data_IF_890445612455
#
_entry.id   IF_890445612455
#
_cell.length_a   1.000
_cell.length_b   1.000
_cell.length_c   1.000
_cell.angle_alpha   90.00
_cell.angle_beta   90.00
_cell.angle_gamma   90.00
#
_symmetry.space_group_name_H-M   'P 1'
#
loop_
_entity.id
_entity.type
_entity.pdbx_description
1 polymer ?
#
# COMPACT_ATOMS: atom_id res chain seq x y z
N UNK A 1 -34.82 15.04 15.09
CA UNK A 1 -33.52 14.76 14.81
C UNK A 1 -32.91 13.34 13.81
N UNK A 2 -33.19 14.02 12.58
CA UNK A 2 -33.34 12.72 11.48
C UNK A 2 -32.14 13.17 10.82
N UNK A 3 -31.16 13.56 10.89
CA UNK A 3 -29.75 14.19 10.33
C UNK A 3 -28.60 12.64 10.71
N UNK A 4 -28.91 12.52 11.74
CA UNK A 4 -27.53 11.24 12.21
C UNK A 4 -27.60 10.47 11.19
N UNK A 5 -28.74 9.18 10.85
CA UNK A 5 -28.66 7.96 10.04
C UNK A 5 -28.26 8.56 8.74
N UNK A 6 -28.48 9.68 8.38
CA UNK A 6 -27.92 10.09 6.93
C UNK A 6 -26.24 10.22 6.40
N UNK A 7 -25.74 10.70 7.84
CA UNK A 7 -24.24 11.12 8.34
C UNK A 7 -23.77 9.73 8.26
N UNK A 8 -24.57 9.03 8.87
CA UNK A 8 -23.95 7.32 9.03
C UNK A 8 -23.89 7.10 7.52
N UNK A 9 -24.72 6.76 6.97
CA UNK A 9 -25.01 6.03 5.19
C UNK A 9 -23.63 6.88 4.69
N UNK A 10 -24.19 8.43 4.67
CA UNK A 10 -22.63 8.92 3.63
C UNK A 10 -21.18 8.96 3.91
N UNK A 11 -21.08 8.51 5.13
CA UNK A 11 -19.90 8.07 5.63
C UNK A 11 -19.52 6.95 5.57
N UNK A 12 -20.74 5.89 5.41
CA UNK A 12 -19.94 4.65 5.02
C UNK A 12 -20.30 4.06 3.91
N UNK A 13 -21.17 4.93 2.73
CA UNK A 13 -20.67 4.90 1.15
C UNK A 13 -19.66 5.65 0.35
N UNK A 14 -18.83 6.65 1.47
CA UNK A 14 -17.29 6.77 1.28
C UNK A 14 -16.53 5.98 1.50
N UNK A 15 -16.45 4.92 2.60
CA UNK A 15 -16.04 4.19 3.20
C UNK A 15 -15.77 3.15 2.36
N UNK A 16 -17.02 2.62 1.67
CA UNK A 16 -17.20 1.73 0.71
C UNK A 16 -16.88 2.16 -0.50
N UNK A 17 -16.72 3.49 -1.28
CA UNK A 17 -15.63 3.97 -2.53
C UNK A 17 -14.67 3.65 -2.17
N UNK A 18 -13.81 4.46 -0.81
CA UNK A 18 -12.65 3.91 -0.68
C UNK A 18 -11.75 2.57 -1.01
N UNK A 19 -12.92 1.46 -0.17
CA UNK A 19 -12.39 0.31 -0.52
C UNK A 19 -12.52 0.39 -1.62
N UNK A 20 -13.26 0.29 -2.43
CA UNK A 20 -13.47 -0.19 -4.06
C UNK A 20 -12.98 0.09 -4.99
N UNK A 21 -12.46 1.79 -4.43
CA UNK A 21 -10.77 2.14 -5.26
C UNK A 21 -9.82 1.01 -4.89
N UNK A 22 -9.28 0.67 -3.86
CA UNK A 22 -8.30 0.08 -3.20
C UNK A 22 -8.51 -1.23 -3.69
N UNK A 23 -9.85 -2.26 -4.09
CA UNK A 23 -9.96 -3.44 -4.61
C UNK A 23 -9.78 -3.10 -6.26
N UNK A 24 -10.31 -2.03 -7.17
CA UNK A 24 -9.97 -1.42 -8.84
C UNK A 24 -8.21 -1.62 -9.08
N UNK A 25 -7.81 -0.88 -8.35
CA UNK A 25 -6.51 -0.25 -8.63
C UNK A 25 -5.43 -1.73 -8.44
N UNK A 26 -6.09 -2.91 -7.23
CA UNK A 26 -5.20 -3.83 -7.53
C UNK A 26 -5.93 -5.34 -8.04
N UNK A 27 -7.17 -5.01 -8.97
CA UNK A 27 -7.67 -5.38 -9.99
C UNK A 27 -6.54 -5.49 -11.36
N UNK A 28 -6.64 -3.82 -11.45
CA UNK A 28 -5.48 -3.67 -12.66
C UNK A 28 -4.41 -4.60 -12.27
N UNK A 29 -3.85 -4.68 -11.19
CA UNK A 29 -2.28 -5.12 -11.28
C UNK A 29 -2.22 -6.52 -11.61
N UNK A 30 -3.44 -7.39 -11.81
CA UNK A 30 -3.27 -8.54 -12.42
C UNK A 30 -2.95 -8.63 -13.79
N UNK A 31 -4.13 -7.60 -14.19
CA UNK A 31 -3.81 -7.73 -15.51
C UNK A 31 -2.35 -6.74 -16.00
N UNK A 32 -1.75 -6.67 -15.30
CA UNK A 32 -0.09 -5.74 -15.58
C UNK A 32 0.75 -6.93 -16.06
N UNK A 33 1.60 -5.76 -17.19
CA UNK A 33 2.75 -7.15 -17.72
C UNK A 33 3.78 -7.06 -16.82
N UNK A 34 3.99 -8.26 -17.04
CA UNK A 34 5.51 -9.26 -15.86
C UNK A 34 6.83 -8.46 -16.63
N UNK A 35 7.63 -8.12 -16.22
CA UNK A 35 8.97 -7.87 -16.37
C UNK A 35 10.31 -8.15 -15.14
N UNK A 36 11.71 -8.71 -16.04
CA UNK A 36 12.34 -9.01 -15.23
C UNK A 36 13.21 -8.20 -14.82
N UNK A 37 13.49 -7.70 -13.47
CA UNK A 37 14.22 -6.31 -13.09
C UNK A 37 15.27 -6.62 -12.30
N UNK A 38 16.27 -5.93 -12.01
CA UNK A 38 17.39 -6.25 -11.59
C UNK A 38 17.78 -5.41 -10.33
N UNK A 39 17.50 -5.95 -8.85
CA UNK A 39 18.06 -4.75 -7.70
C UNK A 39 19.60 -3.92 -7.58
N UNK A 40 19.25 -2.78 -8.25
CA UNK A 40 20.03 -1.69 -8.51
C UNK A 40 20.58 -1.29 -7.26
N UNK A 41 19.80 -1.39 -5.98
CA UNK A 41 20.44 -0.54 -4.71
C UNK A 41 19.14 -1.23 -4.10
N UNK A 42 19.82 -1.02 -2.46
CA UNK A 42 18.50 -1.44 -1.10
C UNK A 42 19.48 -0.22 -0.52
N UNK A 43 18.16 0.10 0.55
CA UNK A 43 18.35 1.35 1.53
C UNK A 43 17.43 1.01 2.49
N UNK A 44 17.87 1.55 4.11
CA UNK A 44 17.18 1.30 5.03
C UNK A 44 16.80 2.97 5.45
N UNK A 45 15.68 3.57 5.46
CA UNK A 45 15.35 4.71 5.75
C UNK A 45 14.74 5.11 6.92
N UNK A 46 15.05 5.97 7.82
CA UNK A 46 14.27 6.13 9.15
C UNK A 46 13.50 7.32 8.97
N UNK A 47 12.75 6.47 9.59
CA UNK A 47 10.96 7.81 9.64
C UNK A 47 11.37 8.16 11.10
N UNK A 48 12.37 9.53 11.11
CA UNK A 48 12.51 10.14 12.41
C UNK A 48 11.59 11.40 12.11
N UNK A 49 10.46 11.87 13.30
CA UNK A 49 10.09 13.38 12.92
C UNK A 49 11.35 13.72 13.64
N UNK A 50 12.08 14.99 12.63
CA UNK A 50 12.82 15.90 13.13
C UNK A 50 12.34 17.07 14.11
N UNK A 51 10.70 17.09 14.57
CA UNK A 51 10.49 17.44 15.38
C UNK A 51 11.08 17.05 17.57
N UNK A 52 12.23 17.40 17.55
CA UNK A 52 12.50 18.05 18.60
C UNK A 52 11.47 18.59 19.23
N UNK A 53 10.52 18.76 19.63
CA UNK A 53 10.19 19.65 20.65
C UNK A 53 9.96 18.77 22.08
N UNK A 54 10.33 19.17 23.16
CA UNK A 54 10.08 19.05 24.13
C UNK A 54 8.44 18.59 24.29
N UNK A 55 8.78 17.11 25.09
CA UNK A 55 7.35 16.60 26.05
C UNK A 55 6.44 16.54 25.55
N UNK A 56 6.74 15.27 24.65
CA UNK A 56 5.93 14.41 24.08
C UNK A 56 5.89 12.62 24.36
N UNK A 57 5.36 11.78 24.25
CA UNK A 57 5.39 10.42 24.45
C UNK A 57 5.83 10.40 23.01
N UNK A 58 7.15 9.08 23.49
CA UNK A 58 8.32 8.62 22.59
C UNK A 58 8.08 8.45 21.37
N UNK A 59 7.72 9.02 20.41
CA UNK A 59 7.50 8.98 18.69
C UNK A 59 7.76 7.21 18.46
N UNK A 60 7.09 6.61 18.24
CA UNK A 60 7.70 4.95 17.78
C UNK A 60 8.65 5.04 16.33
N UNK A 61 10.24 5.40 16.82
CA UNK A 61 10.96 5.33 15.37
C UNK A 61 11.02 4.31 14.44
N UNK A 62 10.63 4.50 13.03
CA UNK A 62 10.02 3.57 11.86
C UNK A 62 11.05 3.23 10.77
N UNK A 63 11.56 2.57 10.58
CA UNK A 63 12.63 1.90 9.21
C UNK A 63 11.89 1.77 8.27
N UNK A 64 11.98 2.23 7.12
CA UNK A 64 11.46 1.65 5.85
C UNK A 64 12.86 0.95 5.40
N UNK A 65 12.22 -0.03 4.39
CA UNK A 65 13.43 -1.20 3.48
C UNK A 65 13.14 -0.38 2.06
N UNK A 66 14.02 0.30 1.84
CA UNK A 66 13.79 0.43 -0.16
C UNK A 66 14.49 -0.21 -0.32
N UNK A 67 14.17 -0.66 -1.85
CA UNK A 67 14.59 -1.36 -2.57
C UNK A 67 14.11 -0.65 -4.33
N UNK A 68 15.36 -0.43 -4.92
CA UNK A 68 15.40 0.01 -6.38
C UNK A 68 15.85 -0.60 -7.34
N UNK A 69 14.79 -1.10 -8.27
CA UNK A 69 15.12 -1.82 -9.45
C UNK A 69 15.21 -0.82 -10.56
N UNK A 70 15.76 -1.72 -11.53
CA UNK A 70 15.73 -1.85 -12.80
C UNK A 70 15.60 -2.29 -13.75
N UNK A 71 14.89 -2.42 -14.86
CA UNK A 71 14.19 -3.39 -15.83
C UNK A 71 13.72 -2.40 -17.34
N UNK A 72 14.07 -2.83 -18.33
CA UNK A 72 13.68 -2.83 -19.65
C UNK A 72 12.18 -3.13 -20.07
N UNK A 73 11.86 -1.73 -20.73
CA UNK A 73 10.18 -2.00 -21.20
C UNK A 73 10.36 -1.41 -22.91
N UNK A 74 10.08 -2.15 -23.73
CA UNK A 74 9.82 -1.51 -25.19
C UNK A 74 11.86 -0.86 -25.18
N UNK A 75 12.94 -1.73 -24.76
CA UNK A 75 13.61 -0.99 -25.24
C UNK A 75 14.62 0.26 -24.34
N UNK A 76 13.64 0.87 -23.67
CA UNK A 76 14.13 1.67 -22.41
C UNK A 76 14.35 1.44 -20.94
N UNK A 77 15.69 1.41 -20.70
CA UNK A 77 15.89 1.50 -19.03
C UNK A 77 14.82 1.96 -17.98
N UNK A 78 13.91 1.34 -18.00
CA UNK A 78 13.05 2.39 -16.46
C UNK A 78 13.68 2.01 -15.17
N UNK A 79 14.10 2.74 -14.30
CA UNK A 79 13.96 2.82 -12.99
C UNK A 79 12.73 3.09 -11.68
N UNK A 80 12.83 2.06 -11.18
CA UNK A 80 11.77 2.20 -10.24
C UNK A 80 11.99 1.54 -8.88
N UNK A 81 11.34 2.20 -7.61
CA UNK A 81 11.17 1.45 -6.16
C UNK A 81 10.35 1.18 -5.94
N UNK A 82 10.36 -0.01 -4.69
CA UNK A 82 8.95 -0.19 -3.80
C UNK A 82 8.36 0.84 -3.20
N UNK A 83 8.34 2.41 -3.28
CA UNK A 83 7.51 2.74 -2.81
C UNK A 83 6.32 3.60 -3.31
N UNK A 84 6.70 3.52 -4.60
CA UNK A 84 5.31 4.19 -5.61
C UNK A 84 4.11 3.20 -5.89
N UNK A 85 3.80 2.03 -5.63
CA UNK A 85 2.95 1.06 -5.92
C UNK A 85 2.03 1.12 -4.77
N UNK A 86 2.96 -0.02 -3.92
CA UNK A 86 2.66 -0.49 -2.29
C UNK A 86 2.78 0.39 -0.98
N UNK A 87 3.70 0.82 -0.71
CA UNK A 87 4.40 1.76 -0.22
C UNK A 87 5.42 0.81 0.60
N UNK A 88 6.40 1.50 0.93
CA UNK A 88 7.63 0.83 1.21
C UNK A 88 7.19 0.23 2.89
N UNK A 89 7.79 -1.01 2.97
CA UNK A 89 7.65 -1.98 3.92
C UNK A 89 8.47 -1.14 5.40
N UNK A 90 7.20 -0.83 6.52
CA UNK A 90 8.33 -0.07 7.69
C UNK A 90 8.54 -0.59 8.51
N UNK A 91 9.25 -1.27 9.64
CA UNK A 91 9.33 -1.90 10.52
C UNK A 91 10.06 -0.83 12.19
N UNK A 92 9.94 -1.77 12.66
CA UNK A 92 10.04 -1.03 14.33
C UNK A 92 11.81 -1.09 14.92
N UNK A 93 12.61 -1.44 14.37
CA UNK A 93 14.17 -1.66 14.12
C UNK A 93 14.45 -1.68 12.87
N UNK A 94 15.85 -1.09 12.82
CA UNK A 94 16.83 -1.10 11.48
C UNK A 94 17.27 -2.25 11.56
N UNK A 95 17.86 -3.34 12.63
CA UNK A 95 17.81 -4.82 12.27
C UNK A 95 16.78 -5.89 11.63
N UNK A 96 15.76 -5.15 11.62
CA UNK A 96 14.55 -5.89 11.11
C UNK A 96 14.32 -5.24 9.75
N UNK A 97 14.47 -4.09 9.44
CA UNK A 97 14.24 -3.29 7.85
C UNK A 97 15.77 -4.10 7.53
N UNK A 98 16.73 -4.21 7.83
CA UNK A 98 18.20 -4.91 7.02
C UNK A 98 17.81 -6.47 6.57
N UNK A 99 17.35 -7.09 7.77
CA UNK A 99 17.09 -8.82 7.45
C UNK A 99 16.12 -8.75 6.25
N UNK A 100 15.03 -7.85 6.24
CA UNK A 100 14.27 -7.64 4.99
C UNK A 100 15.02 -7.68 3.62
N UNK A 101 15.58 -6.78 4.02
CA UNK A 101 16.79 -6.81 2.79
C UNK A 101 17.49 -7.48 2.14
N UNK A 102 17.91 -8.48 3.09
CA UNK A 102 18.95 -9.32 3.00
C UNK A 102 18.32 -10.69 1.85
N UNK A 103 16.85 -10.66 1.61
CA UNK A 103 16.22 -11.49 0.53
C UNK A 103 16.14 -10.83 -0.79
N UNK A 104 16.85 -9.58 -0.80
CA UNK A 104 16.92 -8.88 -1.93
C UNK A 104 18.29 -7.99 -2.29
N UNK A 105 19.25 -9.01 -2.29
CA UNK A 105 20.32 -8.57 -2.63
C UNK A 105 20.92 -7.73 -3.87
N UNK A 106 21.79 -6.54 -4.13
CA UNK A 106 22.00 -5.89 -5.17
C UNK A 106 22.86 -6.81 -6.57
N UNK A 107 21.73 -6.87 -7.94
CA UNK A 107 22.01 -8.15 -8.94
C UNK A 107 21.05 -9.20 -8.94
N UNK A 108 20.10 -8.78 -7.79
CA UNK A 108 19.17 -10.17 -8.06
C UNK A 108 18.35 -9.90 -8.68
N UNK A 109 17.82 -11.17 -9.94
CA UNK A 109 16.46 -10.38 -10.43
C UNK A 109 15.57 -10.77 -9.81
N UNK A 110 14.42 -10.28 -10.18
CA UNK A 110 13.13 -9.83 -9.54
C UNK A 110 12.11 -10.10 -10.43
N UNK A 111 11.08 -10.74 -10.31
CA UNK A 111 9.55 -10.61 -11.45
C UNK A 111 8.80 -9.35 -10.85
N UNK A 112 8.69 -8.26 -11.48
CA UNK A 112 7.80 -7.06 -11.39
C UNK A 112 6.85 -6.88 -12.37
N UNK A 113 5.60 -6.38 -12.34
CA UNK A 113 4.52 -6.10 -12.66
C UNK A 113 4.15 -4.49 -12.48
N UNK A 114 4.31 -4.24 -13.73
CA UNK A 114 4.45 -2.80 -14.28
C UNK A 114 3.24 -2.35 -14.64
N UNK A 115 2.62 -0.68 -14.56
CA UNK A 115 1.45 -0.34 -15.25
C UNK A 115 1.95 -0.17 -16.93
N UNK A 116 1.03 -0.14 -17.63
CA UNK A 116 1.35 -0.20 -19.11
C UNK A 116 1.79 1.25 -19.62
N UNK A 117 0.41 2.12 -18.87
CA UNK A 117 0.74 3.41 -19.07
C UNK A 117 2.01 4.09 -18.45
N UNK A 118 2.29 4.03 -17.42
CA UNK A 118 3.43 4.38 -16.87
C UNK A 118 4.46 3.26 -16.02
N UNK A 119 5.44 2.81 -16.77
CA UNK A 119 5.87 1.49 -16.13
C UNK A 119 6.72 1.98 -14.90
N UNK A 120 7.30 3.54 -14.93
CA UNK A 120 7.39 3.81 -13.05
C UNK A 120 6.55 3.13 -12.17
N UNK A 121 5.48 3.04 -12.11
CA UNK A 121 4.10 2.27 -11.18
C UNK A 121 4.98 0.63 -11.88
N UNK A 122 5.37 -0.08 -10.54
CA UNK A 122 6.06 -1.42 -10.71
C UNK A 122 5.25 -2.28 -9.02
N UNK A 123 4.36 -3.37 -9.36
CA UNK A 123 4.27 -3.88 -7.85
C UNK A 123 5.71 -5.30 -7.78
N UNK A 124 6.06 -5.00 -6.71
CA UNK A 124 7.43 -6.18 -6.24
C UNK A 124 6.60 -7.56 -5.60
N UNK A 125 6.93 -8.40 -6.18
CA UNK A 125 6.35 -10.01 -5.34
C UNK A 125 4.80 -10.43 -5.52
N UNK A 126 4.62 -11.32 -5.19
CA UNK A 126 3.23 -11.92 -5.29
C UNK A 126 2.07 -11.23 -3.98
N UNK A 127 1.31 -10.47 -4.84
CA UNK A 127 -0.05 -9.88 -4.94
C UNK A 127 -0.69 -10.23 -3.63
N UNK A 128 -0.26 -10.58 -2.80
CA UNK A 128 -1.02 -11.06 -1.37
C UNK A 128 -1.99 -10.12 -0.59
N UNK A 129 -3.00 -9.85 -1.36
CA UNK A 129 -3.81 -9.48 -0.94
C UNK A 129 -4.31 -9.40 0.68
N UNK A 130 -3.86 -8.55 1.94
CA UNK A 130 -3.72 -8.40 3.25
C UNK A 130 -5.39 -8.88 3.57
N UNK A 131 -5.61 -10.11 3.86
CA UNK A 131 -7.18 -10.53 4.18
C UNK A 131 -8.07 -9.20 4.97
N UNK A 132 -7.05 -8.61 5.83
CA UNK A 132 -7.59 -8.07 7.15
C UNK A 132 -8.47 -6.45 6.30
N UNK A 133 -8.17 -6.11 4.68
CA UNK A 133 -8.67 -5.45 4.57
C UNK A 133 -10.16 -5.73 3.76
N UNK A 134 -9.89 -6.55 3.21
CA UNK A 134 -11.09 -7.71 2.47
C UNK A 134 -12.45 -7.58 4.02
N UNK A 135 -12.18 -8.09 4.99
CA UNK A 135 -13.09 -8.03 6.17
C UNK A 135 -13.72 -6.83 6.90
N UNK A 136 -12.77 -5.74 6.81
CA UNK A 136 -13.60 -4.60 6.83
C UNK A 136 -14.06 -3.80 5.85
N UNK A 137 -14.22 -3.80 4.80
CA UNK A 137 -14.84 -3.59 3.27
C UNK A 137 -16.44 -4.13 3.63
N UNK A 138 -16.65 -5.55 3.87
CA UNK A 138 -17.48 -6.10 4.13
C UNK A 138 -18.64 -5.68 5.66
N UNK A 139 -17.45 -5.42 6.38
CA UNK A 139 -18.25 -4.74 8.07
C UNK A 139 -19.07 -3.52 7.44
N UNK A 140 -18.36 -2.36 7.22
CA UNK A 140 -18.47 -0.99 6.64
C UNK A 140 -19.95 -1.18 5.85
N UNK A 141 -19.54 -2.05 4.36
CA UNK A 141 -21.31 -2.50 3.96
C UNK A 141 -22.10 -2.99 4.86
N UNK A 142 -22.27 -4.06 5.69
CA UNK A 142 -23.55 -4.26 6.78
C UNK A 142 -23.66 -3.37 7.77
N UNK A 143 -22.71 -2.63 8.20
CA UNK A 143 -23.12 -1.36 8.82
C UNK A 143 -24.00 -0.38 8.40
N UNK A 144 -23.73 0.17 6.90
CA UNK A 144 -24.46 0.82 6.23
C UNK A 144 -25.69 0.58 5.98
N UNK A 145 -25.86 -0.98 5.93
CA UNK A 145 -27.20 -1.50 5.24
C UNK A 145 -28.00 -1.22 6.58
N UNK A 146 -27.72 -1.89 7.72
CA UNK A 146 -28.39 -1.63 8.72
C UNK A 146 -28.65 -0.11 8.99
N UNK A 147 -28.03 0.65 9.62
CA UNK A 147 -28.12 2.00 9.58
C UNK A 147 -29.68 2.64 8.77
N UNK A 148 -28.90 2.39 7.45
CA UNK A 148 -30.48 2.36 6.51
C UNK A 148 -31.61 2.05 6.93
N UNK A 149 -31.68 0.59 7.45
CA UNK A 149 -32.41 -0.48 7.74
C UNK A 149 -33.16 0.47 8.78
N UNK A 150 -32.72 0.78 9.61
CA UNK A 150 -32.94 1.70 11.08
C UNK A 150 -34.08 2.97 10.76
N UNK A 151 -33.54 3.98 9.90
CA UNK A 151 -33.95 5.17 9.08
C UNK A 151 -34.84 4.56 8.17
N UNK A 152 -35.42 3.60 7.47
CA UNK A 152 -36.84 3.01 6.94
C UNK A 152 -37.60 2.51 7.78
N UNK A 153 -37.60 2.51 8.70
CA UNK A 153 -38.20 1.72 9.42
C UNK A 153 -39.03 2.37 11.32
N UNK A 154 -38.30 3.63 11.49
CA UNK A 154 -38.26 4.60 12.21
C UNK A 154 -39.20 5.92 12.04
#
# INVERSE_FOLDING_TARGET
MPELPLLIAIAALAGAAFSAYGVWRRRAVNAWPRATAEVVATEVIELGSRVQNREGPEQERRYLARVAVRFEVAGEAVATDNRRFDAAPSFRSREAAQAWLRDYPVGKALEVRHAPDDPRLAQFGPSRLPVRRIGLTLFLLAMAGFALFLHLKG
#
